data_IF_654078467175
#
_entry.id   IF_654078467175
#
_cell.length_a   1.000
_cell.length_b   1.000
_cell.length_c   1.000
_cell.angle_alpha   90.00
_cell.angle_beta   90.00
_cell.angle_gamma   90.00
#
_symmetry.space_group_name_H-M   'P 1'
#
loop_
_entity.id
_entity.type
_entity.pdbx_description
1 polymer ?
#
# COMPACT_ATOMS: atom_id res chain seq x y z
N UNK A 1 -15.94 -18.99 -24.62
CA UNK A 1 -16.67 -18.23 -23.67
C UNK A 1 -15.12 -17.69 -22.46
N UNK A 2 -14.73 -16.45 -23.05
CA UNK A 2 -14.23 -15.88 -21.90
C UNK A 2 -14.32 -15.88 -20.57
N UNK A 3 -13.25 -17.00 -19.45
CA UNK A 3 -13.87 -16.64 -18.30
C UNK A 3 -13.17 -15.04 -18.07
N UNK A 4 -14.32 -14.50 -16.79
CA UNK A 4 -13.80 -13.09 -16.70
C UNK A 4 -12.72 -13.08 -15.30
N UNK A 5 -11.43 -13.08 -16.14
CA UNK A 5 -10.36 -12.78 -15.08
C UNK A 5 -10.63 -12.11 -14.19
N UNK A 6 -11.10 -12.94 -13.07
CA UNK A 6 -10.68 -12.20 -11.56
C UNK A 6 -9.13 -11.85 -11.58
N UNK A 7 -9.79 -10.33 -11.02
CA UNK A 7 -8.68 -9.52 -10.68
C UNK A 7 -8.40 -10.59 -9.42
N UNK A 8 -7.21 -11.34 -9.17
CA UNK A 8 -6.62 -12.01 -8.00
C UNK A 8 -6.72 -11.12 -6.67
N UNK A 9 -6.50 -9.32 -6.78
CA UNK A 9 -6.64 -8.57 -5.43
C UNK A 9 -7.94 -7.85 -6.44
N UNK A 10 -9.05 -7.79 -5.58
CA UNK A 10 -9.84 -7.01 -6.18
C UNK A 10 -10.18 -5.66 -5.62
N UNK A 11 -10.44 -4.41 -6.43
CA UNK A 11 -10.44 -3.62 -5.68
C UNK A 11 -11.45 -2.83 -5.13
N UNK A 12 -11.50 -2.28 -4.01
CA UNK A 12 -10.57 -1.12 -3.92
C UNK A 12 -9.93 -1.31 -3.20
N UNK A 13 -8.32 -1.11 -3.26
CA UNK A 13 -7.22 -1.32 -2.25
C UNK A 13 -7.59 -0.55 -0.90
N UNK A 14 -7.23 -0.29 0.07
CA UNK A 14 -7.42 0.50 1.10
C UNK A 14 -6.04 0.26 2.34
N UNK A 15 -5.97 1.42 2.72
CA UNK A 15 -4.71 1.44 3.60
C UNK A 15 -4.96 1.88 5.36
N UNK A 16 -4.55 0.62 6.01
CA UNK A 16 -5.06 0.88 7.34
C UNK A 16 -3.68 1.13 7.74
N UNK A 17 -3.58 2.21 8.92
CA UNK A 17 -2.23 2.57 9.77
C UNK A 17 -2.48 1.96 10.94
N UNK A 18 -0.89 1.29 11.02
CA UNK A 18 -0.33 0.94 12.28
C UNK A 18 0.63 1.70 12.74
N UNK A 19 0.98 1.56 13.84
CA UNK A 19 2.10 2.33 15.26
C UNK A 19 3.43 2.27 14.58
N UNK A 20 3.61 1.27 13.78
CA UNK A 20 4.82 0.95 12.81
C UNK A 20 5.22 1.12 11.41
N UNK A 21 3.67 1.12 10.87
CA UNK A 21 3.52 0.61 9.45
C UNK A 21 2.17 1.16 9.12
N UNK A 22 1.76 1.10 7.80
CA UNK A 22 1.11 1.28 6.78
C UNK A 22 0.53 -0.12 6.29
N UNK A 23 -0.50 -0.94 6.31
CA UNK A 23 -0.82 -2.19 5.92
C UNK A 23 -1.83 -1.43 4.61
N UNK A 24 -1.85 -2.43 3.33
CA UNK A 24 -2.15 -2.21 2.18
C UNK A 24 -3.25 -3.37 2.17
N UNK A 25 -4.89 -3.04 1.73
CA UNK A 25 -5.49 -4.04 2.32
C UNK A 25 -6.44 -4.17 0.62
N UNK A 26 -6.80 -5.59 0.06
CA UNK A 26 -7.62 -5.77 -0.94
C UNK A 26 -9.29 -5.83 -0.40
N UNK A 27 -10.03 -5.36 -1.33
CA UNK A 27 -11.51 -5.01 -1.21
C UNK A 27 -11.97 -6.49 -0.14
N UNK A 28 -11.21 -7.85 -0.02
CA UNK A 28 -11.78 -8.71 0.78
C UNK A 28 -11.18 -9.33 2.02
N UNK A 29 -10.31 -7.83 2.34
CA UNK A 29 -9.48 -8.13 3.52
C UNK A 29 -8.10 -8.60 3.25
N UNK A 30 -7.96 -9.15 2.39
CA UNK A 30 -6.66 -9.94 2.27
C UNK A 30 -5.14 -8.78 2.49
N UNK A 31 -4.16 -9.04 3.13
CA UNK A 31 -2.83 -7.70 3.30
C UNK A 31 -2.05 -8.32 1.80
N UNK A 32 -1.90 -7.33 1.06
CA UNK A 32 -1.19 -6.98 -0.18
C UNK A 32 0.10 -6.66 0.25
N UNK A 33 0.82 -5.49 1.01
CA UNK A 33 1.91 -5.10 1.14
C UNK A 33 1.65 -4.78 2.98
N UNK A 34 3.07 -4.81 3.49
CA UNK A 34 3.31 -3.22 4.47
C UNK A 34 4.22 -2.63 4.22
N UNK A 35 4.15 -1.33 4.41
CA UNK A 35 5.22 -0.31 4.42
C UNK A 35 5.53 0.36 5.97
N UNK A 36 6.59 -0.20 6.29
CA UNK A 36 7.22 -0.04 7.72
C UNK A 36 8.02 1.66 7.65
N UNK A 37 7.73 2.26 8.64
CA UNK A 37 8.41 3.35 8.98
C UNK A 37 8.82 3.77 10.70
N UNK A 38 9.85 4.22 10.69
CA UNK A 38 11.12 4.46 11.99
C UNK A 38 10.17 5.71 12.60
N UNK A 39 9.83 5.50 13.43
CA UNK A 39 9.42 6.74 14.80
C UNK A 39 10.48 7.69 15.47
N UNK A 40 11.85 7.25 15.06
CA UNK A 40 12.90 7.71 15.69
C UNK A 40 13.27 9.08 15.04
N UNK A 41 13.75 10.21 15.44
CA UNK A 41 14.23 11.36 15.13
C UNK A 41 15.71 11.10 16.23
N UNK A 42 16.24 10.23 16.82
CA UNK A 42 17.08 9.71 17.44
C UNK A 42 17.74 8.95 16.71
N UNK A 43 17.87 7.68 15.93
CA UNK A 43 18.55 6.84 15.41
C UNK A 43 18.47 7.26 13.80
N UNK A 44 18.69 8.56 13.40
CA UNK A 44 18.91 9.13 11.97
C UNK A 44 20.17 8.05 11.50
N UNK A 45 21.82 7.79 12.34
CA UNK A 45 22.80 6.96 11.78
C UNK A 45 22.43 5.34 11.97
N UNK A 46 21.77 4.97 12.24
CA UNK A 46 21.76 3.61 12.08
C UNK A 46 20.87 2.76 11.29
N UNK A 47 19.82 3.28 10.98
CA UNK A 47 18.64 2.70 9.68
C UNK A 47 18.46 3.28 8.92
N UNK A 48 18.18 3.51 7.50
CA UNK A 48 18.08 3.83 6.43
C UNK A 48 16.21 4.09 6.06
N UNK A 49 15.56 4.39 7.56
CA UNK A 49 14.26 3.99 7.72
C UNK A 49 13.39 4.94 7.38
N UNK A 50 12.36 4.92 6.32
CA UNK A 50 11.00 6.01 5.97
C UNK A 50 10.55 6.69 6.92
N UNK A 51 10.52 8.46 7.32
CA UNK A 51 9.62 8.88 7.66
C UNK A 51 8.36 8.15 7.66
N UNK A 52 7.03 8.40 8.49
CA UNK A 52 5.73 7.91 8.61
C UNK A 52 5.32 8.50 7.33
N UNK A 53 5.39 9.72 7.22
CA UNK A 53 4.78 10.65 5.83
C UNK A 53 5.32 10.21 3.96
N UNK A 54 6.42 9.29 4.67
CA UNK A 54 6.80 8.92 3.41
C UNK A 54 6.15 7.78 3.22
N UNK A 55 6.01 6.99 4.78
CA UNK A 55 5.62 5.86 4.00
C UNK A 55 3.98 5.61 3.57
N UNK A 56 3.38 6.77 4.34
CA UNK A 56 1.74 7.19 3.88
C UNK A 56 1.53 7.47 2.29
N UNK A 57 3.24 8.31 1.70
CA UNK A 57 2.99 8.67 0.82
C UNK A 57 3.17 7.66 -0.33
N UNK A 58 3.31 7.04 -0.08
CA UNK A 58 4.23 5.39 -1.07
C UNK A 58 2.76 4.06 -0.69
N UNK A 59 2.25 4.17 0.65
CA UNK A 59 1.10 3.00 0.58
C UNK A 59 -0.22 3.65 0.33
N UNK A 60 -0.52 5.19 0.45
CA UNK A 60 -1.36 5.58 -0.70
C UNK A 60 -1.31 5.30 -2.37
N UNK A 61 -0.33 5.85 -3.00
CA UNK A 61 0.19 5.17 -4.02
C UNK A 61 -0.08 4.05 -4.14
N UNK A 62 0.13 3.01 -3.77
CA UNK A 62 0.26 1.60 -3.50
C UNK A 62 -1.41 1.35 -3.62
N UNK A 63 -2.78 1.63 -3.27
CA UNK A 63 -3.83 1.65 -2.71
C UNK A 63 -4.41 2.12 -4.51
N UNK A 64 -3.85 3.06 -4.96
CA UNK A 64 -4.40 4.00 -6.19
C UNK A 64 -3.88 2.79 -7.32
N UNK A 65 -3.09 1.78 -7.23
CA UNK A 65 -2.87 1.00 -8.48
C UNK A 65 -4.19 0.30 -9.22
N UNK A 66 -5.35 -0.17 -8.53
CA UNK A 66 -6.08 -0.85 -9.71
C UNK A 66 -7.18 0.11 -10.35
N UNK A 67 -7.15 1.65 -9.47
CA UNK A 67 -7.82 2.96 -10.89
C UNK A 67 -6.51 3.52 -11.60
N UNK A 68 -5.22 3.09 -11.43
CA UNK A 68 -4.11 3.74 -12.28
C UNK A 68 -3.95 2.87 -13.48
N UNK A 69 -4.24 1.58 -13.06
CA UNK A 69 -4.33 0.49 -14.50
C UNK A 69 -5.60 0.13 -14.90
N UNK A 70 -6.41 0.86 -14.71
CA UNK A 70 -7.93 1.11 -15.27
C UNK A 70 -7.34 2.49 -16.26
N UNK A 71 -6.77 3.50 -15.80
CA UNK A 71 -6.59 4.97 -16.39
C UNK A 71 -5.72 5.01 -17.53
N UNK A 72 -4.91 3.77 -17.19
CA UNK A 72 -3.74 3.36 -18.40
C UNK A 72 -4.22 1.85 -19.27
N UNK A 73 -4.94 1.83 -19.64
CA UNK A 73 -6.19 0.79 -20.84
C UNK A 73 -6.77 1.54 -21.40
N UNK A 74 -7.19 2.79 -21.25
CA UNK A 74 -8.18 3.61 -21.62
C UNK A 74 -7.50 4.62 -22.56
#
# INVERSE_FOLDING_TARGET
MAEPTLRRYPAPWTVVEHETSFQIHDANGAVLAHVLFGNDLQHQNTTNRITKDEARRIAISMAAVPELRRALRD
#
